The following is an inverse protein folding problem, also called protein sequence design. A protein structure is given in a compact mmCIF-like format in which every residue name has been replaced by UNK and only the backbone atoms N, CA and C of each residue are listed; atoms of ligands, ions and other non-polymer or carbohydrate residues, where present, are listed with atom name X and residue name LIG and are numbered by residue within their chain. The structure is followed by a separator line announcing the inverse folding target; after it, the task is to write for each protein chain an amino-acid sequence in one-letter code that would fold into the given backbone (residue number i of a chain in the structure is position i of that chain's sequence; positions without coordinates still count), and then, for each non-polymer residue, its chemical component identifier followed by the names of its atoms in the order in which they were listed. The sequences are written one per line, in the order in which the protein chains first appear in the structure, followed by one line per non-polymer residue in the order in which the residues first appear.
data_IF_912559286006
#
_entry.id   IF_912559286006
#
_cell.length_a   1.000
_cell.length_b   1.000
_cell.length_c   1.000
_cell.angle_alpha   90.00
_cell.angle_beta   90.00
_cell.angle_gamma   90.00
#
_symmetry.space_group_name_H-M   'P 1'
#
loop_
_entity.id
_entity.type
_entity.pdbx_description
1 polymer ?
#
# COMPACT_ATOMS: atom_id res chain seq x y z
N UNK A 1 -14.10 5.96 -1.64
CA UNK A 1 -12.85 5.16 -1.78
C UNK A 1 -11.71 6.19 -2.03
N UNK A 2 -11.65 6.98 -3.09
CA UNK A 2 -10.74 7.06 -3.68
C UNK A 2 -9.52 8.32 -2.63
N UNK A 3 -10.93 9.78 -2.16
CA UNK A 3 -10.60 10.64 -1.68
C UNK A 3 -10.33 10.42 -0.25
N UNK A 4 -10.74 9.48 0.32
CA UNK A 4 -10.47 9.36 1.90
C UNK A 4 -8.91 8.49 1.54
N UNK A 5 -8.78 8.06 0.80
CA UNK A 5 -7.46 7.15 0.99
C UNK A 5 -6.08 8.21 0.70
N UNK A 6 -6.67 9.18 0.06
CA UNK A 6 -5.39 10.60 -0.53
C UNK A 6 -5.59 10.80 0.51
N UNK A 7 -6.48 11.54 1.22
CA UNK A 7 -6.39 12.14 2.42
C UNK A 7 -5.55 11.73 3.66
N UNK A 8 -6.09 10.41 3.93
CA UNK A 8 -5.04 9.55 4.90
C UNK A 8 -3.72 9.34 4.74
N UNK A 9 -3.42 9.31 2.85
CA UNK A 9 -1.73 9.37 2.88
C UNK A 9 -1.57 10.79 3.16
N UNK A 10 -1.88 11.41 2.63
CA UNK A 10 -1.85 13.36 2.89
C UNK A 10 -1.01 13.57 4.19
N UNK A 11 -2.59 13.08 5.40
CA UNK A 11 -2.32 13.32 6.59
C UNK A 11 -1.16 12.48 7.48
N UNK A 12 -0.33 11.17 6.69
CA UNK A 12 0.62 10.37 6.88
C UNK A 12 -0.17 9.45 8.06
N UNK A 13 -1.65 9.32 7.97
CA UNK A 13 -1.66 8.21 8.83
C UNK A 13 -1.62 6.62 7.97
N UNK A 14 -1.72 6.56 6.52
CA UNK A 14 -1.14 5.50 5.70
C UNK A 14 0.10 5.71 4.77
N UNK A 15 0.66 4.81 4.82
CA UNK A 15 1.73 4.63 3.58
C UNK A 15 1.75 3.31 3.03
N UNK A 16 2.58 3.63 2.06
CA UNK A 16 2.96 2.26 1.14
C UNK A 16 4.11 1.25 1.24
N UNK A 17 4.04 0.12 1.31
CA UNK A 17 5.04 -0.81 1.70
C UNK A 17 5.23 -1.35 0.83
N UNK A 18 6.63 -2.26 0.96
CA UNK A 18 7.25 -2.49 -0.36
C UNK A 18 6.62 -4.06 -0.77
N UNK A 19 6.15 -4.70 0.06
CA UNK A 19 5.29 -6.12 0.04
C UNK A 19 4.14 -5.67 -0.79
N UNK A 20 3.60 -4.30 -1.20
CA UNK A 20 2.03 -3.98 -2.27
C UNK A 20 1.11 -3.86 -1.62
N UNK A 21 1.14 -3.55 -0.23
CA UNK A 21 -0.06 -2.96 0.71
C UNK A 21 -0.03 -2.02 1.18
N UNK A 22 -0.98 -1.22 1.65
CA UNK A 22 -1.15 0.03 2.79
C UNK A 22 -0.50 -0.69 4.28
N UNK A 23 0.15 0.08 5.08
CA UNK A 23 0.27 0.29 6.24
C UNK A 23 0.29 1.77 6.82
N UNK A 24 -0.55 1.47 8.42
CA UNK A 24 -0.95 2.63 9.61
C UNK A 24 0.40 2.61 9.64
N UNK A 25 0.83 4.78 9.26
CA UNK A 25 1.82 4.60 9.90
C UNK A 25 1.84 5.39 11.39
N UNK A 26 0.24 6.04 11.90
CA UNK A 26 -0.10 6.75 13.31
C UNK A 26 -1.63 5.37 12.91
N UNK A 27 -1.61 5.48 14.17
CA UNK A 27 -3.10 4.58 14.71
C UNK A 27 -4.55 5.94 14.10
N UNK A 28 -4.78 5.58 13.22
CA UNK A 28 -6.23 6.12 13.20
C UNK A 28 -7.64 5.22 12.62
N UNK A 29 -8.31 5.01 13.40
CA UNK A 29 -9.40 4.23 13.10
C UNK A 29 -10.28 4.31 11.35
N UNK A 30 -10.21 5.47 11.31
CA UNK A 30 -10.97 5.33 9.65
C UNK A 30 -9.44 5.19 8.93
N UNK A 31 -8.65 5.54 8.70
CA UNK A 31 -7.51 5.41 8.14
C UNK A 31 -7.39 3.96 8.17
N UNK A 32 -7.51 2.79 9.81
CA UNK A 32 -7.83 1.49 9.43
C UNK A 32 -8.45 0.84 8.43
N UNK A 33 -9.55 1.62 8.49
CA UNK A 33 -10.93 0.89 7.57
C UNK A 33 -10.84 0.94 6.61
N UNK A 34 -10.20 1.92 5.88
CA UNK A 34 -9.73 2.41 4.39
C UNK A 34 -8.94 1.37 3.97
N UNK A 35 -7.51 1.13 5.17
CA UNK A 35 -5.87 0.66 4.98
C UNK A 35 -6.90 -1.00 4.04
N UNK A 36 -7.73 -1.74 5.05
CA UNK A 36 -8.37 -2.80 5.34
C UNK A 36 -9.48 -2.68 3.91
N UNK A 37 -9.95 -2.30 3.22
CA UNK A 37 -10.85 -2.14 2.25
C UNK A 37 -9.56 -2.19 1.19
N UNK A 38 -8.67 -1.38 1.28
CA UNK A 38 -7.70 -1.26 -0.24
C UNK A 38 -6.68 -2.75 0.04
N UNK A 39 -6.23 -2.90 0.70
CA UNK A 39 -5.77 -3.97 0.71
C UNK A 39 -6.74 -5.47 0.72
N UNK A 40 -7.85 -5.66 1.15
CA UNK A 40 -8.14 -6.57 0.48
C UNK A 40 -8.99 -6.58 -1.32
N UNK A 41 -9.19 -5.60 -1.77
CA UNK A 41 -9.02 -4.96 -3.32
C UNK A 41 -7.88 -5.59 -3.53
N UNK A 42 -6.79 -5.07 -3.62
CA UNK A 42 -5.36 -5.10 -4.06
C UNK A 42 -5.19 -6.94 -3.90
N UNK A 43 -5.61 -7.58 -2.52
CA UNK A 43 -5.26 -9.06 -2.70
C UNK A 43 -5.99 -9.77 -3.49
N UNK A 44 -7.05 -9.68 -3.87
CA UNK A 44 -7.72 -10.38 -4.62
C UNK A 44 -7.16 -9.90 -6.15
N UNK A 45 -6.96 -9.03 -6.39
CA UNK A 45 -6.59 -8.33 -8.07
C UNK A 45 -4.73 -9.22 -8.08
N UNK A 46 -3.98 -8.83 -6.79
CA UNK A 46 -2.88 -9.92 -7.13
C UNK A 46 -3.26 -11.05 -7.40
N UNK A 47 -4.12 -12.16 -6.73
CA UNK A 47 -4.67 -13.33 -7.06
C UNK A 47 -5.28 -13.47 -8.50
N UNK A 48 -5.59 -12.48 -8.95
CA UNK A 48 -6.21 -12.70 -10.67
C UNK A 48 -4.85 -12.30 -11.07
N UNK A 49 -4.06 -11.71 -11.30
CA UNK A 49 -2.49 -11.38 -11.76
C UNK A 49 -1.51 -12.63 -11.97
N UNK A 50 -1.60 -12.78 -10.42
CA UNK A 50 -0.93 -14.41 -10.32
C UNK A 50 -1.07 -15.56 -10.95
N UNK A 51 -2.33 -15.84 -10.80
CA UNK A 51 -3.04 -17.12 -11.83
C UNK A 51 -3.06 -16.89 -13.45
N UNK A 52 -3.03 -15.32 -13.93
CA UNK A 52 -2.76 -15.37 -15.09
C UNK A 52 -1.66 -15.35 -15.82
N UNK A 53 -0.84 -15.15 -15.12
CA UNK A 53 0.80 -14.90 -15.09
C UNK A 53 1.54 -16.07 -14.89
N UNK A 54 0.70 -17.33 -14.21
CA UNK A 54 1.60 -18.55 -13.28
C UNK A 54 2.73 -17.95 -12.12
N UNK A 55 2.40 -16.55 -11.82
CA UNK A 55 3.30 -15.82 -10.52
C UNK A 55 2.31 -16.43 -9.57
N UNK A 56 3.41 -16.57 -7.96
CA UNK A 56 2.78 -16.15 -6.41
C UNK A 56 2.20 -15.07 -6.29
N UNK A 57 0.91 -14.70 -5.82
CA UNK A 57 0.50 -13.43 -5.69
C UNK A 57 1.50 -12.28 -4.48
N UNK A 58 2.42 -12.82 -4.15
CA UNK A 58 3.28 -12.27 -2.89
C UNK A 58 4.26 -11.38 -4.58
N UNK A 59 4.48 -12.50 -5.10
CA UNK A 59 5.62 -11.60 -6.64
C UNK A 59 5.00 -10.37 -7.15
N UNK A 60 3.61 -10.38 -7.26
CA UNK A 60 2.64 -9.30 -8.06
C UNK A 60 2.77 -8.61 -6.97
N UNK A 61 2.35 -8.25 -5.65
CA UNK A 61 2.68 -7.57 -5.16
C UNK A 61 3.59 -6.77 -4.51
N UNK A 62 4.98 -7.56 -4.60
CA UNK A 62 6.03 -6.85 -4.57
C UNK A 62 6.69 -5.77 -5.38
N UNK A 63 6.21 -6.35 -6.84
CA UNK A 63 6.48 -5.31 -8.02
C UNK A 63 5.09 -4.04 -7.89
N UNK A 64 4.32 -4.56 -7.61
CA UNK A 64 3.47 -3.59 -6.89
C UNK A 64 3.46 -2.28 -6.14
N UNK A 65 3.93 -3.17 -4.65
CA UNK A 65 4.45 -2.21 -4.11
C UNK A 65 5.62 -0.83 -4.83
N UNK A 66 6.96 -1.76 -4.94
CA UNK A 66 8.25 -1.08 -5.72
C UNK A 66 7.41 0.04 -6.66
N UNK A 67 6.58 -0.64 -7.54
CA UNK A 67 5.84 0.72 -8.27
C UNK A 67 5.20 1.59 -7.30
N UNK A 68 4.48 1.48 -6.45
CA UNK A 68 3.55 2.14 -5.74
C UNK A 68 4.42 3.54 -4.68
N UNK A 69 5.56 2.59 -4.59
CA UNK A 69 6.37 3.19 -3.81
C UNK A 69 7.14 4.55 -4.68
N UNK A 70 7.95 3.97 -5.59
CA UNK A 70 7.93 4.65 -6.96
C UNK A 70 7.10 5.65 -7.48
N UNK A 71 6.26 5.73 -7.65
CA UNK A 71 4.89 6.82 -7.86
C UNK A 71 4.21 7.14 -6.39
N UNK A 72 5.17 7.24 -5.33
CA UNK A 72 3.89 7.87 -4.22
C UNK A 72 4.75 9.44 -4.40
N UNK A 73 3.97 10.01 -4.38
CA UNK A 73 4.09 11.71 -4.21
C UNK A 73 4.70 11.95 -3.17
N UNK A 74 5.85 12.87 -2.91
CA UNK A 74 6.62 13.52 -1.67
C UNK A 74 5.64 14.10 -1.07
N UNK A 75 6.62 14.10 0.35
CA UNK A 75 5.35 14.21 1.35
C UNK A 75 4.38 13.39 2.22
N UNK A 76 4.45 12.25 0.99
CA UNK A 76 4.10 10.75 1.62
C UNK A 76 4.54 9.63 2.62
N UNK A 77 3.95 8.82 2.95
CA UNK A 77 4.89 7.84 3.73
C UNK A 77 5.09 6.56 2.59
N UNK A 78 6.38 6.07 3.45
CA UNK A 78 6.66 4.86 2.41
C UNK A 78 7.48 3.80 3.52
N UNK A 79 7.33 2.47 3.48
CA UNK A 79 8.55 1.77 4.29
C UNK A 79 9.42 1.10 3.61
N UNK A 80 10.72 1.56 4.65
CA UNK A 80 11.83 0.76 4.22
C UNK A 80 12.02 -0.63 4.24
N UNK A 81 13.11 -0.99 3.92
CA UNK A 81 13.43 -2.38 3.76
C UNK A 81 13.80 -3.01 5.22
N UNK A 82 13.30 -2.02 6.17
CA UNK A 82 13.96 -2.47 7.58
C UNK A 82 12.74 -1.93 8.11
N UNK A 83 11.71 -1.79 7.78
CA UNK A 83 9.93 -2.05 7.97
C UNK A 83 10.00 -0.58 8.73
N UNK A 84 10.79 0.75 8.82
CA UNK A 84 10.80 1.92 9.40
C UNK A 84 9.91 2.79 8.15
N UNK A 85 9.10 3.83 8.63
CA UNK A 85 8.22 4.73 7.75
C UNK A 85 9.35 6.43 7.65
N UNK A 86 9.09 5.92 6.48
CA UNK A 86 10.28 7.31 5.92
C UNK A 86 9.06 8.26 4.95
N UNK A 87 9.06 9.69 5.04
CA UNK A 87 8.56 10.55 3.91
C UNK A 87 9.25 10.75 2.94
N UNK A 88 8.82 10.65 1.89
CA UNK A 88 9.50 10.77 0.38
C UNK A 88 9.43 12.34 0.48
#
# INVERSE_FOLDING_TARGET
MGVLLNCSKSQGYLGEQANGYLGLVQANPEAKAVMDDVNNKRRAHYETIAKKNKLSPADVAKLAGEKAIAATDKGNYVQDAKGKWIKK
#
